data_IF_503784392046
#
_entry.id   IF_503784392046
#
_cell.length_a   1.000
_cell.length_b   1.000
_cell.length_c   1.000
_cell.angle_alpha   90.00
_cell.angle_beta   90.00
_cell.angle_gamma   90.00
#
_symmetry.space_group_name_H-M   'P 1'
#
loop_
_entity.id
_entity.type
_entity.pdbx_description
1 polymer ?
#
# COMPACT_ATOMS: atom_id res chain seq x y z
N UNK A 1 3.17 2.08 -11.30
CA UNK A 1 4.77 0.56 -10.64
C UNK A 1 5.81 1.62 -11.15
N UNK A 2 6.92 1.38 -11.05
CA UNK A 2 8.18 2.67 -11.14
C UNK A 2 8.39 1.64 -12.65
N UNK A 3 8.61 2.51 -13.90
CA UNK A 3 8.75 1.96 -14.85
C UNK A 3 10.85 1.72 -15.29
N UNK A 4 11.04 1.01 -14.23
CA UNK A 4 12.39 0.56 -13.62
C UNK A 4 12.68 -0.99 -14.07
N UNK A 5 13.71 -1.54 -14.79
CA UNK A 5 14.49 -2.33 -14.92
C UNK A 5 14.39 -2.82 -13.42
N UNK A 6 13.71 -4.28 -12.76
CA UNK A 6 13.47 -4.84 -11.62
C UNK A 6 13.10 -3.94 -10.63
N UNK A 7 11.28 -3.24 -11.32
CA UNK A 7 10.48 -2.64 -10.45
C UNK A 7 10.08 -3.06 -9.09
N UNK A 8 9.96 -4.10 -9.07
CA UNK A 8 9.48 -4.92 -7.27
C UNK A 8 10.44 -4.38 -6.69
N UNK A 9 11.92 -4.76 -6.59
CA UNK A 9 13.00 -4.61 -6.25
C UNK A 9 13.67 -3.17 -5.43
N UNK A 10 13.44 -2.22 -6.78
CA UNK A 10 13.30 -0.47 -6.77
C UNK A 10 12.22 -0.29 -5.85
N UNK A 11 10.50 -0.57 -5.85
CA UNK A 11 9.99 -0.34 -4.96
C UNK A 11 9.92 -0.80 -3.51
N UNK A 12 10.64 -2.03 -3.06
CA UNK A 12 11.11 -2.45 -1.92
C UNK A 12 12.06 -1.48 -1.51
N UNK A 13 13.29 -1.33 -2.04
CA UNK A 13 13.82 -0.46 -1.09
C UNK A 13 13.52 1.35 -0.76
N UNK A 14 12.84 1.46 -1.81
CA UNK A 14 12.18 2.85 -1.95
C UNK A 14 11.46 2.88 -0.76
N UNK A 15 10.03 1.67 -0.32
CA UNK A 15 9.64 1.78 0.72
C UNK A 15 10.26 1.07 2.34
N UNK A 16 11.53 0.46 2.01
CA UNK A 16 12.48 0.45 3.32
C UNK A 16 12.78 1.79 3.69
N UNK A 17 12.96 3.03 3.00
CA UNK A 17 13.68 3.84 3.17
C UNK A 17 12.75 4.99 3.62
N UNK A 18 11.34 5.12 2.85
CA UNK A 18 10.24 5.86 3.08
C UNK A 18 9.84 5.39 4.75
N UNK A 19 10.03 3.86 5.31
CA UNK A 19 9.57 3.39 6.52
C UNK A 19 11.11 3.77 7.90
N UNK A 20 12.25 4.00 7.46
CA UNK A 20 13.22 4.05 8.12
C UNK A 20 13.19 5.62 8.58
N UNK A 21 12.68 6.57 7.34
CA UNK A 21 12.74 7.85 7.42
C UNK A 21 10.93 8.49 8.60
N UNK A 22 10.23 7.47 8.27
CA UNK A 22 9.02 8.04 9.16
C UNK A 22 9.24 7.87 10.67
N UNK A 23 8.70 8.40 11.56
CA UNK A 23 8.22 8.28 12.87
C UNK A 23 7.12 7.55 12.91
N UNK A 24 7.30 6.80 14.41
CA UNK A 24 6.37 5.73 14.79
C UNK A 24 4.69 7.26 14.65
N UNK A 25 4.02 6.56 14.08
CA UNK A 25 2.73 7.30 13.90
C UNK A 25 3.02 8.27 12.46
N UNK A 26 3.87 7.67 12.34
CA UNK A 26 4.27 8.69 10.39
C UNK A 26 3.16 8.31 9.26
N UNK A 27 2.38 8.99 8.58
CA UNK A 27 1.72 8.20 7.54
C UNK A 27 2.63 8.50 6.46
N UNK A 28 2.66 6.96 5.29
CA UNK A 28 2.97 7.97 4.12
C UNK A 28 1.53 6.90 3.32
N UNK A 29 1.68 8.06 2.41
CA UNK A 29 -0.09 8.01 1.52
C UNK A 29 0.70 7.29 -0.26
N UNK A 30 -0.21 6.26 -0.23
CA UNK A 30 0.21 5.54 -2.28
C UNK A 30 -0.99 6.03 -2.74
N UNK A 31 -0.82 6.54 -3.74
CA UNK A 31 -2.01 6.88 -4.69
C UNK A 31 -1.82 6.16 -6.08
N UNK A 32 -2.63 4.99 -6.45
CA UNK A 32 -2.14 4.28 -7.53
C UNK A 32 -3.17 3.44 -8.29
N UNK A 33 -3.35 3.29 -9.25
CA UNK A 33 -4.42 2.30 -10.21
C UNK A 33 -3.97 1.03 -9.87
N UNK A 34 -2.97 0.58 -8.85
CA UNK A 34 -3.18 -0.57 -8.61
C UNK A 34 -3.71 -1.49 -7.95
N UNK A 35 -4.69 -2.23 -7.75
CA UNK A 35 -5.40 -3.25 -6.65
C UNK A 35 -4.37 -3.31 -5.27
N UNK A 36 -5.47 -3.74 -4.48
CA UNK A 36 -4.67 -3.92 -3.38
C UNK A 36 -4.23 -5.47 -3.44
N UNK A 37 -4.12 -6.47 -3.96
CA UNK A 37 -3.73 -7.88 -4.60
C UNK A 37 -2.69 -7.76 -5.08
N UNK A 38 -1.94 -6.48 -5.76
CA UNK A 38 -0.59 -6.07 -6.10
C UNK A 38 0.12 -5.41 -5.60
N UNK A 39 -0.68 -4.17 -4.69
CA UNK A 39 0.01 -3.40 -3.51
C UNK A 39 0.53 -3.94 -1.84
N UNK A 40 -0.64 -4.20 -1.84
CA UNK A 40 -0.70 -4.40 -0.36
C UNK A 40 0.61 -5.52 0.09
N UNK A 41 0.52 -6.77 -0.48
CA UNK A 41 2.13 -7.69 -0.63
C UNK A 41 3.48 -6.91 -0.32
N UNK A 42 3.13 -5.75 -1.35
CA UNK A 42 4.54 -4.85 -1.58
C UNK A 42 4.82 -4.25 -0.14
N UNK A 43 3.84 -3.40 0.23
CA UNK A 43 3.87 -2.68 1.24
C UNK A 43 4.09 -3.65 2.88
N UNK A 44 3.85 -4.90 2.46
CA UNK A 44 3.55 -5.66 3.89
C UNK A 44 5.31 -6.34 3.74
N UNK A 45 5.95 -6.41 2.69
CA UNK A 45 7.44 -7.25 2.38
C UNK A 45 8.04 -6.29 3.24
N UNK A 46 8.09 -4.91 3.30
CA UNK A 46 9.10 -3.74 3.55
C UNK A 46 9.38 -4.12 4.92
N UNK A 47 9.49 -5.01 5.67
CA UNK A 47 9.96 -5.40 6.80
C UNK A 47 9.45 -4.38 8.16
N UNK A 48 8.31 -3.80 7.90
CA UNK A 48 7.53 -2.35 8.36
C UNK A 48 6.34 -3.04 8.87
N UNK A 49 5.99 -2.29 10.23
CA UNK A 49 4.28 -2.69 10.38
C UNK A 49 3.74 -1.70 10.32
N UNK A 50 3.06 -1.80 9.50
CA UNK A 50 1.90 -0.39 8.96
C UNK A 50 0.34 -1.19 9.63
N UNK A 51 -0.08 -0.30 9.44
CA UNK A 51 -1.85 -0.33 9.21
C UNK A 51 -2.00 0.06 8.62
N UNK A 52 -2.84 -0.67 7.33
CA UNK A 52 -3.32 0.23 5.90
C UNK A 52 -4.64 0.34 6.20
N UNK A 53 -5.33 1.65 5.51
CA UNK A 53 -6.80 1.43 5.27
C UNK A 53 -6.51 2.28 4.05
N UNK A 54 -7.42 1.93 3.47
CA UNK A 54 -7.68 1.53 1.84
C UNK A 54 -9.02 3.04 1.52
N UNK A 55 -9.18 3.94 0.73
CA UNK A 55 -9.52 3.99 0.09
C UNK A 55 -10.02 4.25 -1.29
N UNK A 56 -11.23 4.36 -2.28
CA UNK A 56 -10.99 4.12 -3.47
C UNK A 56 -12.14 5.58 -3.88
N UNK A 57 -10.84 6.68 -4.89
CA UNK A 57 -11.50 7.03 -5.62
C UNK A 57 -11.77 7.28 -6.74
N UNK A 58 -13.22 7.26 -7.56
CA UNK A 58 -13.30 7.57 -9.01
C UNK A 58 -12.82 8.46 -9.56
N UNK A 59 -12.38 8.44 -10.85
CA UNK A 59 -11.78 9.40 -11.89
C UNK A 59 -12.93 10.61 -12.14
N UNK A 60 -12.56 11.39 -12.52
CA UNK A 60 -13.27 12.72 -12.49
C UNK A 60 -14.53 12.34 -13.41
N UNK A 61 -14.08 12.02 -14.41
CA UNK A 61 -15.18 11.56 -15.76
C UNK A 61 -16.23 10.92 -15.08
N UNK A 62 -15.66 9.67 -14.35
CA UNK A 62 -16.80 9.09 -13.70
C UNK A 62 -17.95 9.81 -12.53
N UNK A 63 -17.54 10.29 -11.80
CA UNK A 63 -18.20 11.66 -11.17
C UNK A 63 -18.86 12.42 -11.71
N UNK A 64 -18.21 12.89 -12.94
CA UNK A 64 -19.22 13.62 -13.57
C UNK A 64 -20.60 12.96 -14.08
N UNK A 65 -19.82 11.76 -14.87
CA UNK A 65 -21.31 10.93 -15.48
C UNK A 65 -22.12 10.39 -14.55
N UNK A 66 -21.80 10.38 -13.37
CA UNK A 66 -22.94 9.90 -12.50
C UNK A 66 -23.63 11.00 -10.90
N UNK A 67 -23.19 11.78 -11.51
CA UNK A 67 -23.21 13.53 -10.63
C UNK A 67 -24.88 13.97 -11.31
N UNK A 68 -25.86 12.94 -10.85
CA UNK A 68 -27.74 13.47 -10.94
C UNK A 68 -27.88 14.18 -9.71
N UNK A 69 -26.77 15.01 -9.40
CA UNK A 69 -27.76 16.19 -8.29
C UNK A 69 -27.58 15.79 -7.47
N UNK A 70 -26.96 14.65 -6.47
CA UNK A 70 -26.78 14.00 -5.38
C UNK A 70 -24.83 14.30 -4.86
N UNK A 71 -24.57 14.92 -3.75
CA UNK A 71 -23.18 14.96 -3.03
C UNK A 71 -22.48 13.46 -2.87
N UNK A 72 -22.41 13.28 -3.63
CA UNK A 72 -21.26 11.70 -3.94
C UNK A 72 -20.29 12.19 -2.84
N UNK A 73 -20.00 11.39 -1.93
CA UNK A 73 -18.62 11.30 -1.61
C UNK A 73 -17.39 11.38 -2.52
N UNK A 74 -16.43 12.25 -2.32
CA UNK A 74 -15.30 12.29 -3.40
C UNK A 74 -14.70 10.66 -3.07
N UNK A 75 -14.28 10.38 -2.25
CA UNK A 75 -13.81 9.02 -1.99
C UNK A 75 -14.79 7.90 -1.17
N UNK A 76 -14.50 6.67 -1.36
CA UNK A 76 -15.35 5.45 -0.79
C UNK A 76 -13.89 5.11 0.40
N UNK A 77 -14.20 4.63 1.45
CA UNK A 77 -13.63 3.85 2.64
C UNK A 77 -14.15 2.14 2.26
N UNK A 78 -12.90 1.44 1.64
CA UNK A 78 -12.90 0.39 1.81
C UNK A 78 -12.21 -0.89 2.88
N UNK A 79 -12.83 -1.35 3.45
CA UNK A 79 -12.10 -2.27 4.42
C UNK A 79 -11.59 -3.47 3.77
N UNK A 80 -9.95 -3.44 3.99
CA UNK A 80 -9.59 -4.77 3.15
C UNK A 80 -9.89 -5.85 4.40
N UNK A 81 -9.91 -7.02 3.01
CA UNK A 81 -9.85 -8.36 4.05
C UNK A 81 -8.71 -8.77 4.88
N UNK A 82 -8.53 -10.13 5.73
CA UNK A 82 -7.10 -10.69 6.57
C UNK A 82 -5.86 -10.52 5.58
N UNK A 83 -6.16 -10.69 4.00
CA UNK A 83 -4.86 -11.04 3.12
C UNK A 83 -4.70 -9.60 2.71
N UNK A 84 -5.26 -8.44 2.70
CA UNK A 84 -4.98 -7.37 1.71
C UNK A 84 -5.79 -6.88 1.01
N UNK A 85 -6.62 -7.66 0.96
CA UNK A 85 -7.48 -7.59 -0.58
C UNK A 85 -9.09 -6.85 -0.59
N UNK A 86 -9.68 -6.83 -1.69
CA UNK A 86 -10.50 -6.55 -1.68
C UNK A 86 -11.78 -7.06 -1.21
N UNK A 87 -12.80 -6.89 -0.20
CA UNK A 87 -14.17 -7.80 0.22
C UNK A 87 -14.51 -8.54 -1.29
N UNK A 88 -14.96 -9.62 -1.09
CA UNK A 88 -15.17 -10.45 -2.61
C UNK A 88 -16.72 -10.26 -3.06
N UNK A 89 -17.73 -9.13 -2.29
CA UNK A 89 -18.91 -8.62 -2.82
C UNK A 89 -18.14 -7.20 -3.04
N UNK A 90 -17.46 -6.72 -2.80
CA UNK A 90 -16.74 -5.49 -3.54
C UNK A 90 -16.83 -5.26 -5.10
N UNK A 91 -17.92 -4.33 -5.37
CA UNK A 91 -17.91 -4.37 -6.95
C UNK A 91 -17.56 -2.46 -7.03
N UNK A 92 -16.22 -3.20 -7.81
CA UNK A 92 -15.29 -1.61 -8.63
C UNK A 92 -16.34 -1.36 -9.27
N UNK A 93 -16.86 0.73 -9.18
CA UNK A 93 -17.86 0.81 -9.91
C UNK A 93 -16.99 1.55 -10.89
N UNK A 94 -16.05 2.47 -10.72
CA UNK A 94 -15.36 2.96 -11.80
C UNK A 94 -13.55 1.90 -11.92
N UNK A 95 -14.04 1.15 -13.17
CA UNK A 95 -12.31 0.59 -13.54
C UNK A 95 -11.34 1.49 -13.26
N UNK A 96 -11.10 2.42 -13.26
CA UNK A 96 -10.01 3.76 -13.82
C UNK A 96 -10.07 4.31 -11.85
N UNK A 97 -10.61 3.99 -11.09
CA UNK A 97 -10.60 4.54 -9.69
C UNK A 97 -8.87 4.35 -9.52
N UNK A 98 -8.79 5.62 -8.41
CA UNK A 98 -7.33 5.44 -7.76
C UNK A 98 -7.64 5.07 -6.68
N UNK A 99 -6.72 3.85 -6.38
CA UNK A 99 -6.72 2.76 -4.95
C UNK A 99 -5.64 3.89 -4.17
N UNK A 100 -6.19 4.38 -2.87
CA UNK A 100 -5.48 5.89 -2.02
C UNK A 100 -5.31 4.16 -0.67
N UNK A 101 -4.00 4.27 -0.48
CA UNK A 101 -3.45 3.15 0.38
C UNK A 101 -2.85 4.34 1.84
N UNK A 102 -3.96 4.33 3.02
CA UNK A 102 -2.98 5.16 4.00
C UNK A 102 -2.01 4.23 4.87
N UNK A 103 -0.81 3.77 4.72
CA UNK A 103 -0.25 3.82 5.64
C UNK A 103 0.23 4.07 6.94
N UNK A 104 0.08 4.02 7.98
CA UNK A 104 0.60 4.24 9.54
C UNK A 104 1.51 3.44 9.77
N UNK A 105 2.79 4.07 10.07
CA UNK A 105 3.73 3.42 10.63
C UNK A 105 3.98 3.23 12.10
N UNK A 106 3.07 1.65 12.69
CA UNK A 106 3.17 1.33 14.00
C UNK A 106 4.17 1.55 14.51
N UNK A 107 4.13 1.62 15.98
CA UNK A 107 5.33 2.15 17.09
C UNK A 107 6.15 0.64 17.26
N UNK A 108 7.18 1.02 16.97
CA UNK A 108 8.32 -0.71 17.36
C UNK A 108 7.95 -1.20 18.65
N UNK A 109 6.95 -2.28 18.66
CA UNK A 109 7.23 -2.54 20.69
C UNK A 109 8.89 -2.77 20.32
N UNK A 110 9.52 -1.85 21.23
CA UNK A 110 10.96 -2.81 21.71
C UNK A 110 11.05 -3.82 21.87
N UNK A 111 11.53 -4.79 20.54
CA UNK A 111 12.60 -5.67 20.73
C UNK A 111 13.49 -5.48 20.12
N UNK A 112 14.70 -4.91 21.08
CA UNK A 112 16.08 -4.68 20.10
C UNK A 112 16.25 -5.50 18.94
N UNK A 113 16.27 -5.17 17.71
CA UNK A 113 16.86 -5.38 16.70
C UNK A 113 18.51 -5.90 16.60
N UNK A 114 18.88 -7.12 17.31
CA UNK A 114 19.79 -7.27 17.05
C UNK A 114 20.10 -7.62 15.41
N UNK A 115 20.82 -7.21 14.86
CA UNK A 115 21.36 -7.61 13.57
C UNK A 115 21.68 -8.86 13.26
N UNK A 116 20.53 -9.17 12.31
CA UNK A 116 20.58 -10.24 11.37
C UNK A 116 20.79 -10.31 9.73
N UNK A 117 22.29 -9.61 9.84
CA UNK A 117 23.25 -10.06 8.97
C UNK A 117 22.99 -11.43 8.15
N UNK A 118 22.53 -10.86 6.50
CA UNK A 118 22.73 -12.47 6.00
C UNK A 118 24.00 -13.20 6.45
N UNK A 119 23.99 -14.47 6.74
CA UNK A 119 25.02 -14.85 6.66
C UNK A 119 25.31 -15.56 4.94
N UNK A 120 26.76 -14.80 5.09
CA UNK A 120 27.26 -15.05 3.57
C UNK A 120 27.73 -16.42 3.54
N UNK A 121 27.15 -17.97 2.80
CA UNK A 121 27.56 -19.21 2.47
C UNK A 121 28.47 -18.87 1.22
N UNK A 122 29.69 -19.28 2.05
CA UNK A 122 30.85 -19.58 1.83
C UNK A 122 30.90 -21.01 1.70
N UNK A 123 30.66 -21.55 0.09
CA UNK A 123 30.24 -23.41 0.20
C UNK A 123 31.79 -23.31 -0.56
N UNK A 124 32.85 -23.51 -0.20
CA UNK A 124 34.39 -24.20 -0.56
C UNK A 124 33.96 -26.12 -0.68
N UNK A 125 33.61 -26.99 -1.60
CA UNK A 125 34.34 -27.62 -2.32
C UNK A 125 34.61 -28.01 -3.41
#
# INVERSE_FOLDING_TARGET
MMCADDAPHGAFKMLAEVARLLMPHGIYLLITYGAPKERVPLLDQSGCSWSIALYIMPTAGYQLRMSKGAQHLIMEEVTLTEGGQLPPDYVLKDPDSHFIYVCEKLEEKGTNCRDTDPKESTNAN
#
